data_IF_961690518105
#
_entry.id   IF_961690518105
#
_cell.length_a   1.000
_cell.length_b   1.000
_cell.length_c   1.000
_cell.angle_alpha   90.00
_cell.angle_beta   90.00
_cell.angle_gamma   90.00
#
_symmetry.space_group_name_H-M   'P 1'
#
loop_
_entity.id
_entity.type
_entity.pdbx_description
1 polymer ?
#
# COMPACT_ATOMS: atom_id res chain seq x y z
N UNK A 1 -16.73 -5.82 70.96
CA UNK A 1 -18.20 -6.58 71.56
C UNK A 1 -18.98 -6.26 70.46
N UNK A 2 -19.38 -7.23 69.33
CA UNK A 2 -21.13 -7.13 68.93
C UNK A 2 -20.96 -6.42 67.66
N UNK A 3 -21.67 -7.05 66.52
CA UNK A 3 -21.97 -8.39 66.15
C UNK A 3 -21.89 -8.16 64.89
N UNK A 4 -21.48 -9.57 64.32
CA UNK A 4 -22.01 -9.94 62.29
C UNK A 4 -23.42 -9.92 61.99
N UNK A 5 -23.66 -9.02 61.03
CA UNK A 5 -24.74 -9.89 60.22
C UNK A 5 -24.75 -10.89 59.30
N UNK A 6 -25.95 -11.76 59.16
CA UNK A 6 -26.08 -12.75 58.89
C UNK A 6 -26.69 -13.11 57.53
N UNK A 7 -25.67 -14.30 56.91
CA UNK A 7 -26.37 -14.68 55.63
C UNK A 7 -28.04 -14.87 55.32
N UNK A 8 -28.36 -14.29 54.26
CA UNK A 8 -29.85 -14.35 54.10
C UNK A 8 -29.80 -15.54 52.69
N UNK A 9 -29.95 -16.69 52.88
CA UNK A 9 -30.23 -18.15 51.62
C UNK A 9 -30.58 -16.96 50.05
N UNK A 10 -29.76 -17.23 49.03
CA UNK A 10 -30.73 -17.15 47.83
C UNK A 10 -31.03 -18.51 46.78
N UNK A 11 -32.50 -18.44 46.90
CA UNK A 11 -33.09 -19.60 46.21
C UNK A 11 -32.45 -19.68 45.05
N UNK A 12 -32.41 -21.61 44.70
CA UNK A 12 -32.30 -22.19 43.51
C UNK A 12 -33.08 -21.87 42.40
N UNK A 13 -32.64 -20.98 41.27
CA UNK A 13 -33.64 -20.86 40.30
C UNK A 13 -33.33 -22.27 39.26
N UNK A 14 -33.84 -23.16 39.16
CA UNK A 14 -34.79 -24.68 38.36
C UNK A 14 -34.52 -23.93 36.76
N UNK A 15 -33.31 -24.41 36.37
CA UNK A 15 -33.03 -24.21 34.80
C UNK A 15 -33.78 -25.57 34.07
N UNK A 16 -35.05 -25.54 33.69
CA UNK A 16 -35.80 -26.20 32.93
C UNK A 16 -35.46 -25.59 31.26
N UNK A 17 -34.25 -26.11 31.26
CA UNK A 17 -33.65 -26.54 29.85
C UNK A 17 -34.18 -27.69 29.14
N UNK A 18 -35.21 -27.61 28.23
CA UNK A 18 -35.39 -28.64 27.60
C UNK A 18 -34.55 -29.13 26.56
N UNK A 19 -34.63 -30.58 26.65
CA UNK A 19 -33.30 -31.73 26.41
C UNK A 19 -33.56 -31.76 24.37
N UNK A 20 -31.99 -31.57 23.81
CA UNK A 20 -31.53 -31.91 23.00
C UNK A 20 -32.59 -32.43 21.81
N UNK A 21 -33.15 -31.91 20.73
CA UNK A 21 -33.95 -32.37 19.93
C UNK A 21 -33.02 -33.14 18.96
N UNK A 22 -32.69 -34.57 19.24
CA UNK A 22 -32.37 -35.21 17.76
C UNK A 22 -32.89 -34.83 16.45
N UNK A 23 -32.06 -34.30 15.75
CA UNK A 23 -32.44 -34.85 14.59
C UNK A 23 -32.07 -35.77 13.87
N UNK A 24 -32.67 -36.83 13.71
CA UNK A 24 -33.01 -37.83 12.55
C UNK A 24 -33.07 -37.38 11.36
N UNK A 25 -31.99 -37.32 10.73
CA UNK A 25 -31.83 -36.84 9.44
C UNK A 25 -32.59 -38.15 8.33
N UNK A 26 -33.71 -37.99 7.77
CA UNK A 26 -34.34 -39.29 7.04
C UNK A 26 -33.76 -38.51 6.02
N UNK A 27 -33.13 -39.68 5.29
CA UNK A 27 -32.30 -39.48 3.83
C UNK A 27 -33.65 -40.06 2.60
N UNK A 28 -34.52 -39.03 2.17
CA UNK A 28 -35.28 -39.25 1.16
C UNK A 28 -34.45 -39.45 -0.05
N UNK A 29 -34.57 -40.94 -0.49
CA UNK A 29 -34.06 -41.25 -1.99
C UNK A 29 -35.44 -40.97 -2.85
N UNK A 30 -35.08 -39.53 -3.50
CA UNK A 30 -36.18 -39.07 -4.51
C UNK A 30 -34.50 -38.90 -5.46
N UNK A 31 -35.11 -39.66 -6.56
CA UNK A 31 -34.62 -39.36 -8.22
C UNK A 31 -34.66 -38.02 -8.59
N UNK A 32 -33.79 -37.82 -8.63
CA UNK A 32 -33.61 -36.25 -9.44
C UNK A 32 -33.00 -36.33 -10.84
N UNK A 33 -34.11 -36.09 -11.66
CA UNK A 33 -33.83 -35.72 -13.15
C UNK A 33 -32.49 -35.22 -13.36
N UNK A 34 -31.85 -35.39 -14.22
CA UNK A 34 -30.47 -35.01 -14.84
C UNK A 34 -30.84 -33.76 -15.90
N UNK A 35 -31.10 -32.79 -15.25
CA UNK A 35 -30.83 -31.47 -15.72
C UNK A 35 -29.21 -30.73 -15.35
N UNK A 36 -28.99 -31.04 -16.62
CA UNK A 36 -27.35 -30.20 -17.27
C UNK A 36 -26.79 -29.17 -16.52
N UNK A 37 -26.12 -29.10 -15.39
CA UNK A 37 -25.85 -27.52 -14.75
C UNK A 37 -24.78 -27.05 -15.81
N UNK A 38 -24.54 -26.08 -16.18
CA UNK A 38 -23.69 -24.91 -16.93
C UNK A 38 -22.50 -25.61 -16.64
N UNK A 39 -21.57 -26.16 -17.25
CA UNK A 39 -19.97 -25.84 -16.41
C UNK A 39 -19.47 -25.07 -15.95
N UNK A 40 -19.38 -24.75 -14.70
CA UNK A 40 -18.74 -23.70 -13.64
C UNK A 40 -17.49 -23.49 -14.44
N UNK A 41 -17.70 -22.55 -15.25
CA UNK A 41 -15.70 -21.64 -15.70
C UNK A 41 -15.07 -21.69 -14.65
N UNK A 42 -13.84 -22.04 -14.98
CA UNK A 42 -12.20 -22.00 -14.36
C UNK A 42 -11.89 -20.60 -13.25
N UNK A 43 -12.10 -20.93 -12.23
CA UNK A 43 -11.85 -19.83 -11.21
C UNK A 43 -10.44 -19.02 -11.91
N UNK A 44 -10.70 -18.10 -12.38
CA UNK A 44 -9.36 -17.23 -12.75
C UNK A 44 -8.45 -16.91 -11.74
N UNK A 45 -8.64 -16.97 -10.40
CA UNK A 45 -7.76 -16.84 -8.97
C UNK A 45 -6.11 -17.55 -9.47
N UNK A 46 -6.43 -18.57 -10.15
CA UNK A 46 -5.41 -19.33 -10.49
C UNK A 46 -3.51 -18.23 -10.65
N UNK A 47 -4.36 -17.29 -11.52
CA UNK A 47 -3.16 -16.54 -12.04
C UNK A 47 -2.79 -15.45 -10.93
N UNK A 48 -3.59 -15.06 -9.97
CA UNK A 48 -3.73 -13.81 -9.00
C UNK A 48 -2.73 -14.27 -7.92
N UNK A 49 -1.79 -15.79 -7.16
CA UNK A 49 -1.12 -15.73 -6.76
C UNK A 49 0.40 -15.16 -6.89
N UNK A 50 0.79 -14.56 -7.48
CA UNK A 50 1.36 -13.83 -8.03
C UNK A 50 2.22 -12.36 -7.43
N UNK A 51 1.00 -11.97 -6.54
CA UNK A 51 1.08 -10.65 -5.89
C UNK A 51 0.95 -10.63 -4.23
N UNK A 52 1.00 -11.74 -3.84
CA UNK A 52 1.36 -11.48 -2.08
C UNK A 52 2.02 -10.52 -2.01
N UNK A 53 1.69 -9.72 -1.23
CA UNK A 53 2.48 -8.58 -0.39
C UNK A 53 2.17 -9.18 1.22
N UNK A 54 2.97 -8.92 1.60
CA UNK A 54 3.43 -8.77 3.60
C UNK A 54 3.83 -7.73 4.11
N UNK A 55 2.62 -7.76 5.11
CA UNK A 55 2.59 -6.69 6.24
C UNK A 55 3.09 -6.48 7.32
N UNK A 56 3.56 -5.55 8.39
CA UNK A 56 3.47 -5.63 9.80
C UNK A 56 2.69 -4.11 9.98
N UNK A 57 1.78 -4.58 10.83
CA UNK A 57 1.22 -3.57 11.53
C UNK A 57 1.01 -3.61 13.36
N UNK A 58 1.15 -2.72 13.91
CA UNK A 58 0.77 -2.90 15.64
C UNK A 58 -0.92 -3.03 15.53
N UNK A 59 -1.71 -4.09 16.21
CA UNK A 59 -2.78 -4.64 15.99
C UNK A 59 -3.57 -4.31 17.92
N UNK A 60 -2.43 -3.86 18.84
CA UNK A 60 -3.17 -4.01 20.02
C UNK A 60 -1.84 -3.55 20.81
N UNK A 61 -2.47 -2.68 21.91
CA UNK A 61 -1.45 -1.80 22.90
C UNK A 61 -2.04 -1.94 24.12
N UNK A 62 -1.07 -2.23 25.34
CA UNK A 62 -1.28 -2.24 26.64
C UNK A 62 -1.94 -0.87 27.40
N UNK A 63 -3.12 -0.68 27.74
CA UNK A 63 -3.86 0.21 28.14
C UNK A 63 -5.26 0.32 28.39
N UNK A 64 -6.38 0.90 28.33
CA UNK A 64 -7.76 1.09 28.92
C UNK A 64 -8.70 1.11 27.31
N UNK A 65 -9.35 0.24 26.79
CA UNK A 65 -9.94 0.63 25.79
C UNK A 65 -11.74 0.63 25.87
N UNK A 66 -12.01 1.48 25.22
CA UNK A 66 -13.54 1.21 24.76
C UNK A 66 -14.42 -0.12 23.72
N UNK A 67 -14.93 -0.80 24.12
CA UNK A 67 -14.82 -1.50 22.74
C UNK A 67 -16.53 -1.55 22.81
N UNK A 68 -17.01 -2.10 21.91
CA UNK A 68 -18.61 -2.29 21.99
C UNK A 68 -18.97 -3.09 22.88
N UNK A 69 -18.38 -4.18 23.81
CA UNK A 69 -18.67 -5.75 24.27
C UNK A 69 -18.41 -4.70 25.79
N UNK A 70 -17.57 -3.33 25.94
CA UNK A 70 -17.48 -2.86 27.24
C UNK A 70 -16.12 -2.48 27.31
N UNK A 71 -15.69 -1.78 28.58
CA UNK A 71 -14.40 -1.27 28.87
C UNK A 71 -13.77 -2.69 29.04
N UNK A 72 -12.30 -2.49 28.34
CA UNK A 72 -11.33 -3.35 28.28
C UNK A 72 -9.93 -3.53 28.49
N UNK A 73 -9.32 -4.14 29.54
CA UNK A 73 -8.16 -3.78 30.14
C UNK A 73 -7.03 -4.72 29.04
N UNK A 74 -6.52 -4.18 28.38
CA UNK A 74 -5.24 -5.07 28.02
C UNK A 74 -3.77 -4.87 28.91
N UNK A 75 -3.35 -5.55 29.13
CA UNK A 75 -2.42 -5.70 30.26
C UNK A 75 -0.88 -6.90 29.17
N UNK A 76 0.43 -6.15 29.53
CA UNK A 76 1.33 -6.88 29.01
C UNK A 76 0.84 -8.83 28.95
N UNK A 77 0.16 -8.55 30.06
CA UNK A 77 0.10 -10.15 30.33
C UNK A 77 -0.77 -10.67 29.63
N UNK A 78 -1.66 -9.75 28.96
CA UNK A 78 -3.11 -10.31 27.92
C UNK A 78 -2.54 -10.67 26.35
N UNK A 79 -1.54 -9.33 26.34
CA UNK A 79 -0.34 -9.39 24.75
C UNK A 79 0.54 -10.91 24.88
N UNK A 80 0.88 -11.14 25.83
CA UNK A 80 1.90 -12.50 25.63
C UNK A 80 1.03 -13.83 25.86
N UNK A 81 0.02 -13.39 26.25
CA UNK A 81 -1.00 -14.85 26.52
C UNK A 81 -1.82 -14.84 24.71
N UNK A 82 -2.37 -13.71 24.38
CA UNK A 82 -2.66 -13.44 22.83
C UNK A 82 -1.27 -14.74 21.97
N UNK A 83 -0.17 -13.68 21.89
CA UNK A 83 1.06 -14.13 21.01
C UNK A 83 0.91 -16.15 21.34
N UNK A 84 0.69 -16.37 22.65
CA UNK A 84 1.46 -18.04 22.89
C UNK A 84 -0.27 -18.40 22.37
N UNK A 85 -0.84 -17.92 22.72
CA UNK A 85 -2.67 -18.71 21.66
C UNK A 85 -2.42 -19.04 20.65
N UNK A 86 -2.23 -17.95 20.30
CA UNK A 86 -1.87 -18.23 18.29
C UNK A 86 -1.33 -18.70 17.73
N UNK A 87 0.02 -18.97 18.42
CA UNK A 87 1.25 -19.68 18.70
C UNK A 87 0.87 -21.12 18.87
N UNK A 88 0.19 -21.81 20.16
CA UNK A 88 -0.19 -23.08 20.40
C UNK A 88 -1.32 -23.27 19.39
N UNK A 89 -2.27 -22.44 18.94
CA UNK A 89 -3.28 -22.75 17.91
C UNK A 89 -2.80 -23.32 16.45
N UNK A 90 -1.44 -22.48 15.74
CA UNK A 90 -1.19 -22.39 14.51
C UNK A 90 -0.45 -23.55 14.41
N UNK A 91 0.71 -24.39 15.80
CA UNK A 91 1.23 -25.38 15.41
C UNK A 91 0.21 -26.70 15.19
N UNK A 92 -1.19 -26.38 15.77
CA UNK A 92 -2.53 -27.29 15.39
C UNK A 92 -3.00 -27.07 13.65
N UNK A 93 -2.66 -26.04 12.56
CA UNK A 93 -3.23 -26.03 11.73
C UNK A 93 -4.36 -24.92 12.01
N UNK A 94 -4.65 -24.40 13.06
CA UNK A 94 -5.75 -22.74 12.86
C UNK A 94 -5.09 -21.77 11.85
N UNK A 95 -6.05 -21.28 11.41
CA UNK A 95 -5.50 -20.35 10.67
C UNK A 95 -6.22 -19.04 11.15
N UNK A 96 -6.16 -18.12 11.20
CA UNK A 96 -6.56 -16.38 11.68
C UNK A 96 -6.59 -15.94 10.15
N UNK A 97 -7.67 -15.22 9.75
CA UNK A 97 -7.80 -14.63 8.51
C UNK A 97 -7.74 -13.20 8.84
N UNK A 98 -7.26 -12.46 8.01
CA UNK A 98 -7.14 -11.16 7.97
C UNK A 98 -8.59 -10.96 6.74
N UNK A 99 -9.31 -9.82 7.27
CA UNK A 99 -10.82 -9.50 6.48
C UNK A 99 -10.85 -8.01 6.30
N UNK A 100 -11.75 -7.82 5.62
CA UNK A 100 -12.55 -6.33 5.77
C UNK A 100 -13.68 -6.49 6.87
N UNK A 101 -13.93 -5.12 7.38
CA UNK A 101 -14.79 -4.22 8.49
C UNK A 101 -15.50 -5.85 9.30
N UNK A 102 -14.73 -6.20 9.59
CA UNK A 102 -15.17 -7.48 10.73
C UNK A 102 -16.29 -8.23 10.21
N UNK A 103 -16.19 -8.49 8.41
CA UNK A 103 -17.22 -9.26 8.28
C UNK A 103 -17.02 -10.96 8.40
N UNK A 104 -17.65 -11.65 8.63
CA UNK A 104 -18.14 -12.84 8.86
C UNK A 104 -18.10 -13.72 7.03
N UNK A 105 -18.34 -12.57 6.01
CA UNK A 105 -18.26 -13.43 4.88
C UNK A 105 -17.09 -14.03 4.24
N UNK A 106 -16.63 -15.04 3.43
CA UNK A 106 -15.51 -15.76 3.04
C UNK A 106 -14.80 -14.75 2.05
N UNK A 107 -15.50 -14.12 1.45
CA UNK A 107 -15.42 -13.40 0.27
C UNK A 107 -14.55 -11.94 0.87
N UNK A 108 -14.74 -11.55 2.07
CA UNK A 108 -13.97 -10.50 2.47
C UNK A 108 -12.43 -10.81 3.00
N UNK A 109 -12.30 -12.33 3.12
CA UNK A 109 -11.18 -12.62 3.75
C UNK A 109 -9.73 -12.15 2.29
N UNK A 110 -9.27 -11.14 2.96
CA UNK A 110 -8.21 -10.44 1.53
C UNK A 110 -6.80 -11.51 1.97
N UNK A 111 -6.54 -12.54 3.48
CA UNK A 111 -5.28 -12.51 3.56
C UNK A 111 -5.34 -13.63 4.85
N UNK A 112 -4.29 -13.66 5.55
CA UNK A 112 -3.92 -14.23 7.01
C UNK A 112 -2.64 -14.16 7.61
N UNK A 113 -2.70 -14.39 8.67
CA UNK A 113 -2.23 -13.56 9.91
C UNK A 113 -0.58 -14.74 9.74
N UNK A 114 0.40 -14.17 9.78
CA UNK A 114 1.55 -15.13 9.78
C UNK A 114 2.51 -14.88 10.76
N UNK A 115 2.24 -14.37 11.43
CA UNK A 115 3.40 -13.86 12.63
C UNK A 115 2.58 -12.96 13.91
N UNK A 116 2.69 -13.36 14.97
CA UNK A 116 1.84 -12.56 16.36
C UNK A 116 2.97 -12.07 16.71
N UNK A 117 3.97 -11.14 17.51
CA UNK A 117 5.00 -10.81 18.54
C UNK A 117 4.50 -9.75 19.34
N UNK A 118 5.02 -10.00 20.94
CA UNK A 118 4.88 -8.76 21.61
C UNK A 118 6.34 -7.84 21.28
N UNK A 119 6.51 -6.82 20.91
CA UNK A 119 7.72 -5.59 20.84
C UNK A 119 7.24 -4.48 22.25
N UNK A 120 8.08 -3.91 22.71
CA UNK A 120 7.91 -3.78 24.04
C UNK A 120 6.52 -3.57 24.61
N UNK A 121 5.52 -2.32 24.40
CA UNK A 121 4.09 -2.62 24.77
C UNK A 121 2.94 -3.07 24.28
N UNK A 122 3.24 -3.46 23.33
CA UNK A 122 2.68 -3.73 21.67
C UNK A 122 2.52 -4.93 21.29
N UNK A 123 1.07 -5.26 20.51
CA UNK A 123 1.34 -6.66 19.63
C UNK A 123 0.93 -5.89 17.93
N UNK A 124 2.09 -6.75 17.61
CA UNK A 124 2.44 -6.76 16.49
C UNK A 124 2.03 -7.85 15.40
N UNK A 125 1.31 -7.85 14.40
CA UNK A 125 1.26 -8.51 13.75
C UNK A 125 1.75 -8.53 12.18
N UNK A 126 2.32 -10.00 11.52
CA UNK A 126 2.49 -10.10 10.36
C UNK A 126 1.14 -10.56 9.88
N UNK A 127 1.11 -10.43 8.36
CA UNK A 127 -0.12 -10.61 7.53
C UNK A 127 0.37 -10.58 6.30
N UNK A 128 -0.06 -11.45 5.39
CA UNK A 128 -0.33 -11.28 3.96
C UNK A 128 -2.02 -10.69 3.53
N UNK A 129 -1.73 -10.26 2.08
CA UNK A 129 -2.82 -10.19 1.30
C UNK A 129 -2.47 -10.47 0.45
N UNK A 130 -3.53 -10.80 -0.77
CA UNK A 130 -3.66 -11.61 -1.81
C UNK A 130 -3.98 -10.87 -3.42
N UNK A 131 -4.81 -10.16 -2.93
CA UNK A 131 -5.48 -9.67 -4.31
C UNK A 131 -4.82 -8.48 -4.26
N UNK A 132 -4.69 -8.10 -5.40
CA UNK A 132 -3.79 -6.79 -6.09
C UNK A 132 -4.85 -5.65 -5.58
N UNK A 133 -5.83 -5.70 -5.68
CA UNK A 133 -6.93 -4.49 -5.44
C UNK A 133 -6.87 -3.89 -3.51
N UNK A 134 -6.65 -5.44 -2.62
CA UNK A 134 -6.30 -4.98 -1.48
C UNK A 134 -5.16 -4.56 -1.19
N UNK A 135 -4.07 -5.35 -2.34
CA UNK A 135 -2.84 -4.43 -1.75
C UNK A 135 -2.90 -3.22 -1.73
N UNK A 136 -3.46 -2.71 -2.61
CA UNK A 136 -3.86 -1.04 -3.04
C UNK A 136 -4.21 -0.60 -1.80
N UNK A 137 -5.31 -0.54 -0.88
CA UNK A 137 -5.98 0.04 -0.29
C UNK A 137 -5.33 0.19 1.02
N UNK A 138 -4.55 -0.87 0.99
CA UNK A 138 -3.69 -1.05 2.29
C UNK A 138 -2.85 0.04 2.64
N UNK A 139 -2.77 0.89 3.72
CA UNK A 139 -1.72 2.05 3.52
C UNK A 139 -2.31 3.14 3.11
N UNK A 140 -2.92 2.91 2.52
CA UNK A 140 -3.58 4.09 1.48
C UNK A 140 -5.15 4.89 2.03
N UNK A 141 -6.25 3.80 1.64
CA UNK A 141 -7.36 4.21 2.11
C UNK A 141 -7.63 3.66 3.96
N UNK A 142 -7.22 2.77 4.09
CA UNK A 142 -7.15 1.60 4.83
C UNK A 142 -5.80 1.76 6.23
N UNK A 143 -5.71 2.76 7.09
CA UNK A 143 -4.59 2.90 7.90
C UNK A 143 -4.45 2.19 8.64
N UNK A 144 -5.89 1.71 9.39
CA UNK A 144 -5.74 0.97 10.71
C UNK A 144 -6.55 -0.45 10.90
N UNK A 145 -6.27 -1.39 11.74
CA UNK A 145 -6.99 -2.50 11.69
C UNK A 145 -7.31 -2.39 13.90
N UNK A 146 -8.49 -3.68 13.10
CA UNK A 146 -9.13 -3.40 14.84
C UNK A 146 -8.81 -5.59 14.65
N UNK A 147 -9.14 -6.18 16.21
CA UNK A 147 -8.72 -7.28 16.58
C UNK A 147 -10.00 -7.80 16.79
N UNK A 148 -10.59 -8.98 16.77
CA UNK A 148 -11.72 -9.54 17.75
C UNK A 148 -10.75 -10.64 18.26
N UNK A 149 -11.07 -10.99 19.55
CA UNK A 149 -10.56 -11.46 20.57
C UNK A 149 -11.55 -12.01 21.12
N UNK A 150 -11.57 -13.54 21.33
CA UNK A 150 -12.99 -14.34 22.26
C UNK A 150 -11.99 -14.88 23.70
N UNK A 151 -12.81 -15.07 24.48
CA UNK A 151 -12.74 -15.20 25.71
C UNK A 151 -13.32 -16.16 26.70
N UNK A 152 -13.76 -17.65 26.97
CA UNK A 152 -12.61 -18.68 26.36
C UNK A 152 -13.18 -18.89 24.86
N UNK A 153 -12.04 -19.23 24.09
CA UNK A 153 -12.23 -20.10 23.12
C UNK A 153 -12.04 -21.55 22.61
N UNK A 154 -12.36 -22.01 21.65
CA UNK A 154 -12.27 -23.60 21.85
C UNK A 154 -12.36 -23.72 19.93
N UNK A 155 -11.24 -24.90 19.92
CA UNK A 155 -11.28 -25.00 17.82
C UNK A 155 -11.86 -25.96 17.39
N UNK A 156 -12.20 -25.76 16.31
CA UNK A 156 -12.72 -27.75 15.84
C UNK A 156 -12.15 -29.01 16.69
N UNK A 157 -11.12 -29.19 16.71
CA UNK A 157 -10.93 -30.28 17.30
C UNK A 157 -11.12 -30.15 18.81
N UNK A 158 -11.49 -29.31 19.65
CA UNK A 158 -12.04 -29.13 21.13
C UNK A 158 -10.72 -28.46 21.68
N UNK A 159 -9.78 -28.27 21.71
CA UNK A 159 -8.66 -27.64 21.95
C UNK A 159 -8.86 -26.21 22.77
N UNK A 160 -8.43 -25.51 23.85
CA UNK A 160 -9.40 -24.88 24.65
C UNK A 160 -8.26 -23.98 25.09
N UNK A 161 -8.30 -22.26 24.45
CA UNK A 161 -7.43 -21.09 24.89
C UNK A 161 -8.23 -20.40 25.35
N UNK A 162 -7.74 -19.86 26.20
CA UNK A 162 -8.46 -18.53 27.20
C UNK A 162 -8.33 -17.63 26.96
N UNK A 163 -7.79 -17.27 25.94
CA UNK A 163 -8.48 -16.19 25.67
C UNK A 163 -7.46 -16.11 23.99
N UNK A 164 -8.19 -15.96 22.60
CA UNK A 164 -7.71 -16.21 21.08
C UNK A 164 -8.32 -15.01 20.23
N UNK A 165 -7.07 -15.15 19.44
CA UNK A 165 -7.55 -13.69 18.63
C UNK A 165 -8.30 -14.70 17.34
N UNK A 166 -9.20 -14.28 16.88
CA UNK A 166 -10.07 -15.28 15.96
C UNK A 166 -9.84 -14.39 14.63
N UNK A 167 -10.50 -13.47 14.70
CA UNK A 167 -9.51 -12.59 12.59
C UNK A 167 -9.24 -11.13 13.64
N UNK A 168 -8.22 -10.55 12.27
CA UNK A 168 -7.74 -9.30 12.14
C UNK A 168 -8.49 -8.74 11.06
N UNK A 169 -9.02 -7.20 11.48
CA UNK A 169 -9.95 -6.78 10.60
C UNK A 169 -9.10 -5.21 10.00
N UNK A 170 -8.85 -5.39 8.58
CA UNK A 170 -8.80 -3.96 8.02
C UNK A 170 -10.09 -2.71 8.10
N UNK A 171 -9.85 -2.32 8.99
CA UNK A 171 -11.10 -1.41 9.11
C UNK A 171 -10.25 0.70 9.29
N UNK A 172 -11.80 1.26 8.78
CA UNK A 172 -11.53 2.65 9.61
C UNK A 172 -11.67 3.46 10.70
N UNK A 173 -12.54 2.93 11.87
CA UNK A 173 -12.49 3.17 12.71
C UNK A 173 -12.17 2.44 13.55
N UNK A 174 -11.06 2.51 14.23
CA UNK A 174 -10.21 0.86 15.09
C UNK A 174 -10.70 1.40 16.58
N UNK A 175 -10.70 0.10 17.25
CA UNK A 175 -11.00 0.26 18.86
C UNK A 175 -9.68 0.79 19.69
N UNK A 176 -8.74 0.59 19.05
CA UNK A 176 -7.31 1.40 19.31
C UNK A 176 -6.89 2.29 18.49
N UNK A 177 -6.63 3.69 18.88
CA UNK A 177 -6.44 4.98 18.16
C UNK A 177 -4.55 4.51 18.04
N UNK A 178 -4.54 5.61 17.55
CA UNK A 178 -3.01 6.10 16.80
C UNK A 178 -1.96 4.86 16.58
N UNK A 179 -2.39 3.88 15.87
CA UNK A 179 -1.61 2.78 15.55
C UNK A 179 -0.75 3.67 14.22
N UNK A 180 0.87 2.81 14.70
CA UNK A 180 1.62 3.13 13.31
C UNK A 180 1.41 2.81 12.20
N UNK A 181 1.74 3.40 10.98
CA UNK A 181 1.17 3.40 9.39
C UNK A 181 1.56 1.52 9.41
N UNK A 182 1.28 1.23 8.12
CA UNK A 182 1.07 -0.03 7.84
C UNK A 182 2.64 -0.29 7.22
N UNK A 183 3.35 -1.38 7.15
CA UNK A 183 5.27 -1.21 7.20
C UNK A 183 4.94 -2.61 6.40
N UNK A 184 5.11 -2.11 4.98
CA UNK A 184 4.91 -3.36 3.74
C UNK A 184 6.89 -3.86 3.98
N UNK A 185 6.47 -5.22 4.12
CA UNK A 185 7.66 -5.74 4.53
C UNK A 185 7.95 -6.81 2.73
N UNK A 186 9.37 -6.12 2.95
CA UNK A 186 10.05 -7.55 1.55
C UNK A 186 10.45 -8.04 1.45
N UNK A 187 9.63 -8.72 0.59
CA UNK A 187 9.53 -10.01 0.22
C UNK A 187 11.23 -10.26 0.16
N UNK A 188 11.79 -10.75 1.17
CA UNK A 188 13.46 -11.24 0.47
C UNK A 188 13.51 -12.15 -0.64
N UNK A 189 14.04 -11.59 -1.79
CA UNK A 189 14.06 -12.30 -3.21
C UNK A 189 14.61 -13.43 -2.71
N UNK A 190 15.30 -13.57 -1.74
CA UNK A 190 16.22 -15.47 -1.99
C UNK A 190 15.06 -15.87 -1.05
N UNK A 191 15.13 -17.25 -1.85
CA UNK A 191 14.97 -18.68 -1.26
C UNK A 191 15.98 -18.88 -0.44
N UNK A 192 16.62 -18.53 0.49
CA UNK A 192 17.23 -18.88 1.69
C UNK A 192 16.83 -19.12 2.96
N UNK A 193 15.64 -20.63 2.99
CA UNK A 193 15.18 -20.93 4.76
C UNK A 193 16.34 -21.16 5.00
N UNK A 194 17.42 -20.42 5.75
CA UNK A 194 18.24 -21.27 7.03
C UNK A 194 17.46 -20.65 8.25
N UNK A 195 16.87 -21.83 8.57
CA UNK A 195 16.86 -21.43 10.00
C UNK A 195 17.74 -21.16 10.83
N UNK A 196 17.38 -20.81 11.75
CA UNK A 196 18.68 -19.96 12.65
C UNK A 196 19.20 -20.98 13.43
N UNK A 197 20.28 -21.10 13.31
CA UNK A 197 21.29 -21.78 14.43
C UNK A 197 21.64 -21.29 15.15
N UNK A 198 20.96 -21.87 16.61
CA UNK A 198 21.40 -20.83 18.34
C UNK A 198 23.12 -20.59 18.02
N UNK A 199 22.97 -18.99 18.38
CA UNK A 199 24.70 -18.70 18.12
C UNK A 199 24.42 -17.68 19.76
N UNK A 200 24.77 -18.50 20.54
CA UNK A 200 25.39 -17.99 21.95
C UNK A 200 25.95 -16.46 21.92
N UNK A 201 25.55 -15.97 22.50
CA UNK A 201 26.03 -14.55 23.33
C UNK A 201 27.74 -14.24 23.24
N UNK A 202 27.76 -13.43 23.02
CA UNK A 202 28.64 -12.27 23.33
C UNK A 202 28.93 -10.66 23.50
N UNK A 203 29.27 -9.93 23.68
CA UNK A 203 29.15 -8.74 24.17
C UNK A 203 30.15 -7.17 23.69
N UNK A 204 28.75 -6.34 24.20
CA UNK A 204 28.75 -5.07 24.23
C UNK A 204 30.01 -4.28 23.33
N UNK A 205 30.22 -3.07 22.06
CA UNK A 205 30.97 -2.39 22.13
C UNK A 205 30.24 -1.20 22.29
N UNK A 206 30.79 0.04 22.76
CA UNK A 206 29.89 1.28 23.25
C UNK A 206 30.09 2.34 21.76
N UNK A 207 28.95 3.08 22.01
CA UNK A 207 29.06 4.66 21.69
C UNK A 207 29.90 5.55 20.42
N UNK A 208 29.16 5.47 19.59
CA UNK A 208 29.58 7.19 18.67
C UNK A 208 28.15 8.15 18.10
N UNK A 209 28.66 8.97 17.85
CA UNK A 209 27.16 9.86 17.71
C UNK A 209 26.26 10.49 16.89
N UNK A 210 25.40 10.94 16.28
CA UNK A 210 24.51 11.90 15.92
C UNK A 210 24.66 12.21 14.41
N UNK A 211 23.86 11.78 13.90
CA UNK A 211 24.10 13.11 12.31
C UNK A 211 22.33 13.38 12.51
N UNK A 212 22.00 14.98 12.33
CA UNK A 212 21.38 15.84 11.98
C UNK A 212 20.44 15.20 10.86
N UNK A 213 19.20 14.49 11.01
CA UNK A 213 18.15 13.68 10.00
C UNK A 213 17.51 15.33 9.02
N UNK A 214 17.63 15.99 8.06
CA UNK A 214 16.66 16.47 7.45
C UNK A 214 15.80 15.97 6.62
N UNK A 215 14.87 15.92 7.92
CA UNK A 215 13.65 15.37 6.88
C UNK A 215 12.95 16.31 5.63
N UNK A 216 12.70 15.74 4.69
CA UNK A 216 12.06 16.36 3.11
C UNK A 216 10.78 16.66 3.43
N UNK A 217 10.59 17.97 3.24
CA UNK A 217 8.58 18.36 2.91
C UNK A 217 7.66 17.10 3.11
N UNK A 218 6.71 17.42 3.73
CA UNK A 218 5.29 16.64 3.83
C UNK A 218 4.66 17.45 2.59
N UNK A 219 4.47 16.47 1.16
CA UNK A 219 3.52 16.81 0.60
C UNK A 219 2.54 16.29 0.77
N UNK A 220 1.38 17.40 0.86
CA UNK A 220 -0.17 17.16 1.15
C UNK A 220 -0.46 16.55 -0.64
N UNK A 221 -0.62 15.22 -0.27
CA UNK A 221 -1.55 14.25 -1.02
C UNK A 221 -3.18 14.91 -1.13
N UNK A 222 -3.14 15.62 -1.92
CA UNK A 222 -4.86 15.58 -2.67
C UNK A 222 -5.41 14.38 -2.69
N UNK A 223 -6.68 14.47 -1.71
CA UNK A 223 -7.93 13.82 -1.84
C UNK A 223 -8.62 13.82 -2.97
N UNK A 224 -7.77 12.68 -4.14
CA UNK A 224 -9.04 12.65 -5.02
C UNK A 224 -9.77 11.07 -5.11
N UNK A 225 -11.01 10.66 -5.19
CA UNK A 225 -11.55 9.45 -5.02
C UNK A 225 -10.53 8.32 -5.94
N UNK A 226 -9.63 7.49 -5.49
CA UNK A 226 -9.45 6.58 -6.98
C UNK A 226 -10.06 5.52 -7.60
N UNK A 227 -10.93 6.06 -8.15
CA UNK A 227 -12.00 5.60 -9.23
C UNK A 227 -11.17 4.35 -10.00
N UNK A 228 -11.78 2.93 -9.88
CA UNK A 228 -11.16 1.98 -10.19
C UNK A 228 -11.03 1.69 -11.51
N UNK A 229 -10.09 1.58 -12.17
CA UNK A 229 -9.72 1.29 -14.00
C UNK A 229 -11.09 0.41 -14.29
N UNK A 230 -11.11 -0.57 -13.91
CA UNK A 230 -12.07 -1.52 -13.76
C UNK A 230 -13.79 -0.89 -14.09
N UNK A 231 -13.81 -0.15 -12.79
CA UNK A 231 -15.09 0.65 -12.82
C UNK A 231 -15.12 1.84 -14.24
N UNK A 232 -14.27 2.46 -14.94
CA UNK A 232 -13.98 3.26 -15.47
C UNK A 232 -14.25 1.97 -16.78
N UNK A 233 -13.79 1.50 -16.81
CA UNK A 233 -13.97 0.11 -18.56
C UNK A 233 -15.33 -0.28 -18.20
N UNK A 234 -16.02 -0.71 -17.07
CA UNK A 234 -17.32 -1.50 -17.17
C UNK A 234 -18.37 -0.10 -17.32
N UNK A 235 -18.36 1.09 -16.95
CA UNK A 235 -18.52 2.34 -17.43
C UNK A 235 -18.95 2.86 -19.00
N UNK A 236 -17.97 2.40 -19.48
CA UNK A 236 -17.47 3.03 -20.53
C UNK A 236 -18.36 2.01 -21.51
N UNK A 237 -18.27 0.44 -21.30
CA UNK A 237 -19.07 -0.43 -21.91
C UNK A 237 -20.45 -0.33 -21.93
N UNK A 238 -21.01 -0.13 -20.54
CA UNK A 238 -22.08 0.49 -20.54
C UNK A 238 -22.83 1.39 -21.14
N UNK A 239 -22.02 2.53 -21.11
CA UNK A 239 -22.51 4.03 -22.10
C UNK A 239 -22.25 3.59 -23.87
N UNK A 240 -21.71 2.26 -23.84
CA UNK A 240 -21.39 1.93 -25.33
C UNK A 240 -22.85 1.34 -25.58
N UNK A 241 -22.67 -0.02 -24.53
CA UNK A 241 -23.90 -0.57 -24.83
C UNK A 241 -25.57 0.08 -24.71
N UNK A 242 -25.57 0.98 -24.06
CA UNK A 242 -27.25 2.13 -24.49
C UNK A 242 -26.64 2.97 -25.29
N UNK A 243 -25.91 3.19 -26.28
CA UNK A 243 -25.76 3.56 -27.80
C UNK A 243 -26.46 3.17 -28.56
N UNK A 244 -26.79 1.57 -28.06
CA UNK A 244 -27.34 0.59 -29.74
C UNK A 244 -25.88 0.51 -30.96
N UNK A 245 -25.15 0.97 -30.75
CA UNK A 245 -23.87 1.48 -31.79
C UNK A 245 -23.22 -0.01 -31.82
N UNK A 246 -22.94 -1.28 -30.54
CA UNK A 246 -22.88 -2.37 -30.77
C UNK A 246 -20.93 -2.49 -30.35
N UNK A 247 -20.92 -1.57 -29.98
CA UNK A 247 -19.51 -1.03 -30.32
C UNK A 247 -18.78 -1.57 -28.54
N UNK A 248 -17.84 -2.05 -28.53
CA UNK A 248 -17.41 -2.93 -27.16
C UNK A 248 -15.82 -2.86 -27.02
N UNK A 249 -15.18 -2.35 -26.05
CA UNK A 249 -13.55 -2.66 -25.50
C UNK A 249 -13.22 -3.92 -25.32
N UNK A 250 -12.18 -4.10 -26.34
CA UNK A 250 -11.61 -5.80 -26.50
C UNK A 250 -11.11 -5.52 -24.92
N UNK A 251 -11.94 -7.21 -24.65
CA UNK A 251 -11.80 -8.08 -23.34
C UNK A 251 -10.40 -8.02 -22.56
N UNK A 252 -9.58 -7.67 -23.21
CA UNK A 252 -8.09 -7.53 -22.65
C UNK A 252 -7.32 -6.18 -22.55
N UNK A 253 -8.50 -5.18 -22.73
CA UNK A 253 -8.22 -3.42 -22.03
C UNK A 253 -7.97 -3.37 -20.61
N UNK A 254 -6.68 -2.66 -20.54
CA UNK A 254 -6.28 -2.76 -19.42
C UNK A 254 -5.92 -0.95 -19.06
N UNK A 255 -5.48 -0.63 -17.98
CA UNK A 255 -4.64 0.27 -17.95
C UNK A 255 -3.69 1.51 -18.87
N UNK A 256 -3.24 0.20 -19.40
CA UNK A 256 -1.95 0.92 -20.07
C UNK A 256 -2.62 0.97 -21.36
N UNK A 257 -3.64 0.46 -22.18
CA UNK A 257 -4.14 -0.13 -23.44
C UNK A 257 -5.56 0.78 -23.81
N UNK A 258 -6.46 0.90 -22.45
CA UNK A 258 -7.17 1.79 -22.36
C UNK A 258 -7.25 3.19 -22.69
N UNK A 259 -6.38 3.98 -23.31
CA UNK A 259 -6.26 5.08 -24.14
C UNK A 259 -6.03 5.34 -25.40
N UNK A 260 -5.94 4.57 -25.79
CA UNK A 260 -5.70 3.88 -27.44
C UNK A 260 -6.93 3.09 -27.67
N UNK A 261 -7.71 2.09 -26.81
CA UNK A 261 -8.76 1.56 -27.51
C UNK A 261 -9.63 2.59 -27.38
N UNK A 262 -9.88 3.70 -26.73
CA UNK A 262 -10.77 4.74 -26.53
C UNK A 262 -10.85 5.93 -28.00
N UNK A 263 -9.13 5.72 -28.14
CA UNK A 263 -9.30 6.63 -29.25
C UNK A 263 -9.69 6.02 -31.06
N UNK A 264 -9.23 4.57 -30.54
CA UNK A 264 -9.77 3.97 -31.71
C UNK A 264 -10.84 3.73 -31.79
N UNK A 265 -11.51 3.50 -30.79
CA UNK A 265 -13.33 3.98 -31.01
C UNK A 265 -13.81 5.12 -30.79
N UNK A 266 -13.10 6.13 -30.73
CA UNK A 266 -13.75 7.42 -31.00
C UNK A 266 -13.67 7.58 -32.75
N UNK A 267 -12.16 7.13 -33.26
CA UNK A 267 -12.08 6.69 -34.98
C UNK A 267 -13.10 6.21 -35.55
N UNK A 268 -13.44 4.60 -35.14
CA UNK A 268 -14.80 3.97 -35.59
C UNK A 268 -16.22 4.94 -35.86
N UNK A 269 -16.16 5.22 -35.03
CA UNK A 269 -17.71 6.74 -34.40
C UNK A 269 -17.53 7.51 -35.75
N UNK A 270 -16.13 8.08 -35.77
CA UNK A 270 -16.33 9.31 -36.72
C UNK A 270 -16.55 8.62 -37.89
N UNK A 271 -16.02 7.60 -38.89
CA UNK A 271 -15.71 6.80 -40.16
C UNK A 271 -16.89 6.34 -40.74
N UNK A 272 -18.29 5.82 -39.64
CA UNK A 272 -19.90 6.07 -39.23
C UNK A 272 -20.46 6.81 -39.95
N UNK A 273 -20.02 7.70 -39.43
CA UNK A 273 -20.69 8.91 -39.53
C UNK A 273 -20.65 9.42 -40.89
N UNK A 274 -19.80 8.64 -41.75
CA UNK A 274 -19.69 9.69 -43.21
C UNK A 274 -19.75 8.71 -43.94
N UNK A 275 -20.65 7.52 -43.42
CA UNK A 275 -21.05 6.23 -44.36
C UNK A 275 -22.44 6.84 -44.35
N UNK A 276 -23.70 7.23 -43.63
CA UNK A 276 -24.91 7.62 -43.49
C UNK A 276 -25.05 9.16 -45.17
N UNK A 277 -24.56 9.91 -45.31
CA UNK A 277 -25.03 10.79 -45.91
C UNK A 277 -25.21 10.34 -47.37
N UNK A 278 -24.51 9.45 -47.93
CA UNK A 278 -24.73 8.48 -49.47
C UNK A 278 -26.39 7.87 -49.41
N UNK A 279 -26.39 7.35 -48.07
CA UNK A 279 -27.91 6.64 -48.01
C UNK A 279 -29.37 7.24 -47.78
N UNK A 280 -29.72 8.28 -49.12
CA UNK A 280 -31.04 9.09 -49.53
C UNK A 280 -31.95 8.21 -49.60
N UNK A 281 -33.53 7.46 -48.93
CA UNK A 281 -34.56 6.82 -49.03
C UNK A 281 -34.75 5.65 -47.82
N UNK A 282 -34.31 5.81 -46.84
CA UNK A 282 -35.12 4.65 -45.57
C UNK A 282 -36.13 5.54 -44.62
N UNK A 283 -37.61 4.76 -44.61
CA UNK A 283 -38.38 5.31 -43.95
C UNK A 283 -37.92 5.32 -42.19
N UNK A 284 -38.36 6.66 -41.21
CA UNK A 284 -38.16 6.92 -40.41
C UNK A 284 -39.19 5.38 -39.19
N UNK A 285 -38.04 4.82 -38.52
CA UNK A 285 -38.78 3.94 -37.58
C UNK A 285 -39.09 4.23 -36.11
N UNK A 286 -40.42 5.22 -35.68
CA UNK A 286 -40.44 5.46 -34.57
C UNK A 286 -40.10 4.58 -33.12
N UNK A 287 -39.80 5.54 -32.27
CA UNK A 287 -39.80 4.68 -30.84
C UNK A 287 -39.09 5.31 -29.73
N UNK A 288 -37.89 5.23 -29.78
CA UNK A 288 -36.66 5.07 -28.69
C UNK A 288 -36.27 6.99 -28.55
N UNK A 289 -35.86 7.98 -28.17
CA UNK A 289 -35.33 8.83 -27.91
C UNK A 289 -33.87 8.36 -28.19
N UNK A 290 -33.40 9.23 -29.89
CA UNK A 290 -32.14 8.82 -29.48
C UNK A 290 -31.15 9.54 -29.39
N UNK A 291 -30.24 8.67 -28.32
CA UNK A 291 -29.23 9.11 -27.53
C UNK A 291 -28.31 9.67 -28.47
N UNK A 292 -28.37 11.02 -28.63
CA UNK A 292 -27.72 12.35 -28.83
C UNK A 292 -26.38 11.97 -29.15
N UNK A 293 -25.73 11.19 -30.64
CA UNK A 293 -24.20 11.01 -30.82
C UNK A 293 -23.37 12.06 -30.08
N UNK A 294 -23.93 13.68 -30.54
CA UNK A 294 -22.99 14.07 -29.80
C UNK A 294 -22.63 14.42 -28.20
N UNK A 295 -23.92 13.51 -27.39
CA UNK A 295 -23.48 13.62 -26.12
C UNK A 295 -22.32 12.48 -25.87
N UNK A 296 -22.68 11.48 -26.62
CA UNK A 296 -21.67 10.31 -26.18
C UNK A 296 -20.42 11.20 -26.88
N UNK A 297 -20.40 11.74 -28.11
CA UNK A 297 -18.83 12.49 -28.31
C UNK A 297 -18.46 12.99 -27.30
N UNK A 298 -18.56 14.04 -26.78
CA UNK A 298 -18.89 15.02 -25.31
C UNK A 298 -18.25 14.50 -24.04
N UNK A 299 -19.02 12.95 -23.95
CA UNK A 299 -18.51 12.43 -22.88
C UNK A 299 -17.31 11.51 -23.01
N UNK A 300 -17.01 10.94 -24.12
CA UNK A 300 -15.81 10.24 -24.87
C UNK A 300 -14.46 11.51 -24.74
N UNK A 301 -14.91 12.74 -24.84
CA UNK A 301 -13.80 13.49 -25.15
C UNK A 301 -13.67 14.17 -23.81
N UNK A 302 -14.78 14.11 -22.88
CA UNK A 302 -14.25 14.82 -21.17
C UNK A 302 -13.57 13.01 -20.60
N UNK A 303 -13.81 11.81 -20.59
CA UNK A 303 -13.27 10.97 -20.41
C UNK A 303 -11.83 10.92 -20.72
N UNK A 304 -11.48 10.77 -21.81
CA UNK A 304 -10.26 10.43 -22.77
C UNK A 304 -9.05 11.85 -22.19
N UNK A 305 -9.61 13.38 -21.87
CA UNK A 305 -8.96 14.14 -21.31
C UNK A 305 -8.52 13.63 -19.97
N UNK A 306 -9.61 13.40 -19.21
CA UNK A 306 -9.14 13.33 -17.68
C UNK A 306 -7.99 12.07 -17.70
N UNK A 307 -8.47 10.94 -18.38
CA UNK A 307 -7.73 9.99 -18.38
C UNK A 307 -6.06 10.00 -18.53
N UNK A 308 -6.38 10.96 -19.60
CA UNK A 308 -4.92 11.62 -20.14
C UNK A 308 -4.28 12.43 -19.37
N UNK A 309 -4.96 13.04 -18.92
CA UNK A 309 -4.35 14.50 -18.01
C UNK A 309 -3.32 13.11 -16.33
N UNK A 310 -4.52 12.32 -15.78
CA UNK A 310 -4.02 11.23 -14.88
C UNK A 310 -2.75 10.19 -15.55
N UNK A 311 -2.90 10.07 -16.92
CA UNK A 311 -1.63 9.70 -17.11
C UNK A 311 -0.60 10.27 -16.74
N UNK A 312 -0.53 11.63 -17.77
CA UNK A 312 0.76 13.08 -17.16
C UNK A 312 1.07 12.94 -15.89
N UNK A 313 0.31 12.98 -15.00
CA UNK A 313 0.25 12.77 -13.70
C UNK A 313 1.16 12.16 -13.34
N UNK A 314 0.60 10.58 -13.07
CA UNK A 314 1.39 9.63 -13.10
C UNK A 314 3.16 8.92 -13.31
N UNK A 315 3.22 9.68 -15.07
CA UNK A 315 4.28 9.26 -15.26
C UNK A 315 5.42 10.14 -14.95
N UNK A 316 4.68 11.46 -14.61
CA UNK A 316 5.35 12.79 -14.01
C UNK A 316 6.04 12.31 -12.79
N UNK A 317 5.26 11.87 -12.00
CA UNK A 317 5.15 11.16 -10.68
C UNK A 317 6.74 10.37 -10.62
N UNK A 318 6.14 9.13 -11.17
CA UNK A 318 7.32 8.17 -11.74
C UNK A 318 8.39 8.47 -12.02
N UNK A 319 8.63 10.11 -12.85
CA UNK A 319 9.80 10.69 -13.71
C UNK A 319 11.00 11.26 -12.07
N UNK A 320 9.77 11.43 -11.23
CA UNK A 320 10.27 12.28 -9.99
C UNK A 320 11.37 11.17 -9.50
N UNK A 321 10.38 10.21 -9.21
CA UNK A 321 10.91 9.06 -8.29
C UNK A 321 12.42 8.39 -9.31
N UNK A 322 12.33 8.26 -9.88
CA UNK A 322 12.87 7.41 -11.08
C UNK A 322 14.31 8.51 -10.86
N UNK A 323 14.48 9.57 -10.86
CA UNK A 323 15.39 10.46 -11.07
C UNK A 323 15.93 10.39 -9.68
N UNK A 324 15.10 10.68 -8.37
CA UNK A 324 15.68 10.81 -7.47
C UNK A 324 16.16 9.26 -7.26
N UNK A 325 15.90 8.56 -7.40
CA UNK A 325 17.12 6.93 -7.30
C UNK A 325 17.87 7.05 -8.07
N UNK A 326 18.13 7.65 -8.95
CA UNK A 326 19.26 7.83 -9.75
C UNK A 326 20.16 8.22 -9.38
N UNK A 327 19.97 9.82 -8.50
CA UNK A 327 20.65 10.72 -7.82
C UNK A 327 21.30 10.30 -7.04
N UNK A 328 20.45 9.33 -5.98
CA UNK A 328 20.79 8.10 -4.94
C UNK A 328 22.28 7.70 -5.19
N UNK A 329 21.89 6.56 -6.16
CA UNK A 329 22.78 5.96 -6.62
C UNK A 329 24.05 6.69 -7.26
N UNK A 330 24.11 7.65 -7.98
CA UNK A 330 25.42 8.04 -8.22
C UNK A 330 26.17 9.13 -7.33
N UNK A 331 25.19 9.58 -6.34
CA UNK A 331 25.71 9.98 -4.57
C UNK A 331 26.70 8.85 -3.66
N UNK A 332 26.03 7.82 -4.50
CA UNK A 332 26.61 5.98 -3.18
C UNK A 332 27.84 5.45 -4.20
N UNK A 333 28.38 6.63 -5.87
CA UNK A 333 29.24 5.74 -6.20
C UNK A 333 29.00 4.67 -7.03
N UNK A 334 27.55 4.22 -6.93
CA UNK A 334 27.20 2.93 -7.70
C UNK A 334 26.61 3.07 -9.07
N UNK A 335 26.44 4.39 -9.38
CA UNK A 335 26.64 5.08 -10.66
C UNK A 335 27.46 5.46 -11.14
N UNK A 336 28.10 5.88 -12.18
CA UNK A 336 29.05 7.23 -12.83
C UNK A 336 28.47 8.22 -13.38
N UNK A 337 28.62 9.66 -12.94
CA UNK A 337 27.82 10.49 -13.33
C UNK A 337 27.51 10.21 -14.85
N UNK A 338 28.45 10.08 -15.62
CA UNK A 338 28.43 9.77 -17.32
C UNK A 338 27.19 9.06 -17.33
N UNK A 339 26.82 7.82 -16.86
CA UNK A 339 25.98 6.98 -17.15
C UNK A 339 24.42 7.16 -16.50
N UNK A 340 24.51 8.79 -15.76
CA UNK A 340 23.48 9.15 -15.40
C UNK A 340 22.00 9.74 -16.59
N UNK A 341 22.78 10.04 -17.70
CA UNK A 341 22.17 10.83 -18.93
C UNK A 341 21.46 9.27 -19.81
N UNK A 342 21.94 8.18 -19.91
CA UNK A 342 21.68 7.23 -20.57
C UNK A 342 20.62 6.62 -20.11
N UNK A 343 20.66 6.54 -18.35
CA UNK A 343 20.04 5.77 -17.80
C UNK A 343 18.49 6.70 -17.69
N UNK A 344 18.59 8.03 -17.20
CA UNK A 344 17.53 8.83 -17.74
C UNK A 344 16.50 8.57 -19.11
N UNK A 345 17.29 8.45 -20.36
CA UNK A 345 16.84 8.11 -21.70
C UNK A 345 16.29 7.33 -21.67
N UNK A 346 16.74 5.71 -21.53
CA UNK A 346 16.43 4.29 -21.13
C UNK A 346 14.91 4.88 -20.70
N UNK A 347 15.20 5.41 -19.23
CA UNK A 347 13.84 5.19 -18.55
C UNK A 347 12.92 5.82 -19.10
N UNK A 348 12.69 6.98 -19.93
CA UNK A 348 11.51 7.92 -20.78
C UNK A 348 11.33 6.62 -21.61
N UNK A 349 12.14 5.57 -22.47
CA UNK A 349 11.78 4.75 -23.07
C UNK A 349 10.43 3.81 -22.74
N UNK A 350 11.43 3.37 -21.34
CA UNK A 350 10.67 2.50 -20.78
C UNK A 350 9.25 3.28 -19.38
N UNK A 351 9.30 4.16 -19.49
CA UNK A 351 8.17 4.92 -18.23
C UNK A 351 8.33 4.64 -17.34
N UNK A 352 9.90 5.11 -16.97
CA UNK A 352 10.61 5.28 -15.93
C UNK A 352 10.05 4.09 -15.08
N UNK A 353 10.40 3.02 -14.92
CA UNK A 353 10.00 1.74 -14.33
C UNK A 353 11.75 1.81 -13.30
N UNK A 354 11.23 1.41 -11.85
CA UNK A 354 12.66 1.44 -11.11
C UNK A 354 13.37 0.40 -11.00
N UNK A 355 12.82 -0.83 -12.01
CA UNK A 355 13.32 -2.35 -12.28
C UNK A 355 14.50 -2.21 -12.79
N UNK A 356 14.71 -0.54 -13.59
CA UNK A 356 15.78 -0.34 -14.41
C UNK A 356 17.18 -0.49 -13.33
N UNK A 357 16.91 0.34 -12.27
CA UNK A 357 18.11 0.28 -11.65
C UNK A 357 18.02 -0.54 -10.55
N UNK A 358 17.27 -1.71 -10.31
CA UNK A 358 18.13 -3.12 -9.43
C UNK A 358 19.26 -3.01 -9.47
N UNK A 359 19.66 -3.55 -10.49
CA UNK A 359 21.27 -4.15 -10.94
C UNK A 359 22.16 -3.25 -10.40
N UNK A 360 21.89 -1.66 -10.11
CA UNK A 360 22.79 -1.17 -9.37
C UNK A 360 22.74 -1.03 -7.98
N UNK A 361 21.47 -0.72 -7.57
CA UNK A 361 21.09 -1.19 -6.26
C UNK A 361 21.83 -2.82 -5.37
N UNK A 362 22.00 -3.10 -6.00
CA UNK A 362 22.93 -4.82 -4.96
C UNK A 362 23.97 -4.55 -5.53
N UNK A 363 24.22 -4.00 -6.09
CA UNK A 363 26.37 -3.26 -6.03
C UNK A 363 26.41 -3.20 -4.33
N UNK A 364 27.72 -4.05 -3.78
CA UNK A 364 28.01 -3.63 -2.99
C UNK A 364 28.74 -2.45 -2.02
N UNK A 365 28.55 -1.67 -1.29
CA UNK A 365 29.21 -0.84 -0.89
C UNK A 365 30.81 -0.58 -0.87
N UNK A 366 31.59 -1.86 -0.85
CA UNK A 366 33.02 -1.70 -0.87
C UNK A 366 33.27 -1.91 -2.27
N UNK A 367 32.16 -2.40 -3.43
CA UNK A 367 32.40 -2.79 -4.86
C UNK A 367 31.99 -1.26 -5.54
N UNK A 368 31.11 0.04 -5.12
CA UNK A 368 31.06 1.12 -5.13
C UNK A 368 32.16 1.71 -6.08
N UNK A 369 32.10 2.24 -6.98
CA UNK A 369 33.51 2.91 -7.57
C UNK A 369 33.97 4.59 -6.22
N UNK A 370 35.32 4.09 -6.13
CA UNK A 370 36.09 5.54 -5.62
C UNK A 370 35.48 6.62 -6.11
N UNK A 371 34.25 7.19 -5.47
CA UNK A 371 34.36 8.78 -6.23
C UNK A 371 35.58 9.34 -5.48
N UNK A 372 36.13 9.73 -7.27
CA UNK A 372 37.90 10.79 -6.80
C UNK A 372 37.49 11.62 -5.48
N UNK A 373 37.41 11.46 -4.75
CA UNK A 373 37.41 12.44 -3.56
C UNK A 373 38.56 13.15 -4.49
N UNK A 374 38.25 14.53 -5.12
CA UNK A 374 39.52 15.73 -5.53
C UNK A 374 39.70 15.63 -4.66
N UNK A 375 40.56 15.10 -3.80
CA UNK A 375 41.67 15.69 -2.74
C UNK A 375 42.16 17.11 -3.33
N UNK A 376 42.23 18.04 -2.55
CA UNK A 376 42.21 19.60 -2.32
C UNK A 376 43.38 19.42 -1.93
N UNK A 377 44.69 18.92 -2.75
CA UNK A 377 46.06 19.04 -2.73
C UNK A 377 45.88 20.81 -2.72
N UNK A 378 45.81 21.35 -1.69
CA UNK A 378 46.15 22.55 -1.29
C UNK A 378 47.34 22.73 -2.46
N UNK A 379 47.52 23.54 -3.11
CA UNK A 379 48.81 24.08 -3.84
C UNK A 379 48.26 25.24 -2.97
N UNK A 380 49.01 25.18 -2.09
CA UNK A 380 49.88 25.88 -1.47
C UNK A 380 51.04 26.45 -1.82
N UNK A 381 51.10 27.19 -3.36
CA UNK A 381 52.35 27.39 -3.78
C UNK A 381 51.80 29.53 -3.70
N UNK A 382 52.70 29.42 -2.15
CA UNK A 382 52.62 30.66 -1.50
C UNK A 382 53.03 31.53 -3.05
N UNK A 383 52.68 32.70 -3.28
CA UNK A 383 53.21 33.65 -4.05
C UNK A 383 54.33 34.37 -3.64
N UNK A 384 55.51 34.34 -4.30
CA UNK A 384 56.91 35.38 -3.63
C UNK A 384 56.09 36.15 -2.90
N UNK A 385 56.82 36.65 -1.75
CA UNK A 385 56.34 38.01 -1.53
C UNK A 385 57.29 38.86 -1.87
N UNK A 386 56.81 39.78 -3.11
CA UNK A 386 57.11 40.79 -3.46
C UNK A 386 56.74 42.21 -2.44
N UNK A 387 57.41 42.91 -1.94
CA UNK A 387 56.88 43.78 -1.04
C UNK A 387 56.21 45.21 -1.74
N UNK A 388 55.21 45.22 -1.25
CA UNK A 388 54.01 46.57 -1.66
C UNK A 388 53.62 47.03 -0.35
N UNK A 389 54.11 48.49 -0.29
CA UNK A 389 54.16 49.23 0.72
C UNK A 389 52.73 49.67 1.12
N UNK A 390 52.69 49.56 2.34
CA UNK A 390 51.47 50.02 3.29
C UNK A 390 50.90 51.50 2.75
N UNK A 391 49.55 51.39 2.74
CA UNK A 391 48.93 52.31 2.72
C UNK A 391 48.44 53.33 3.18
N UNK A 392 49.20 55.08 3.48
CA UNK A 392 49.21 56.22 4.02
C UNK A 392 47.98 55.84 4.78
N UNK A 393 47.69 56.06 6.08
CA UNK A 393 46.24 56.31 6.69
C UNK A 393 45.68 58.20 6.39
N UNK A 394 45.04 58.23 6.27
CA UNK A 394 43.82 59.88 5.40
C UNK A 394 44.39 60.78 6.26
N UNK A 395 44.98 60.65 7.53
CA UNK A 395 45.55 61.67 8.64
C UNK A 395 46.48 62.34 7.76
N UNK A 396 47.61 62.18 7.11
CA UNK A 396 48.82 62.85 6.55
C UNK A 396 48.58 63.55 4.95
N UNK A 397 47.37 63.55 4.48
CA UNK A 397 47.16 63.86 3.39
C UNK A 397 46.29 65.57 3.70
N UNK A 398 46.26 65.79 5.29
CA UNK A 398 45.54 67.39 5.68
C UNK A 398 46.43 68.46 5.49
N UNK A 399 47.96 67.75 6.02
CA UNK A 399 48.57 68.43 6.56
C UNK A 399 49.28 69.09 5.47
N UNK A 400 49.81 68.92 3.98
CA UNK A 400 50.31 69.29 3.31
C UNK A 400 49.75 70.34 2.24
N UNK A 401 48.54 70.78 2.22
CA UNK A 401 47.60 71.58 1.23
C UNK A 401 47.83 73.00 1.86
N UNK A 402 48.25 73.47 2.89
CA UNK A 402 48.41 74.31 3.39
C UNK A 402 49.47 75.35 3.15
N UNK A 403 50.33 75.05 2.60
CA UNK A 403 51.21 76.46 2.16
C UNK A 403 52.23 76.06 0.87
N UNK A 404 51.41 77.20 0.19
CA UNK A 404 52.05 77.53 -1.05
C UNK A 404 51.34 78.78 -2.18
N UNK A 405 51.96 79.67 -1.71
CA UNK A 405 51.17 80.84 -2.62
C UNK A 405 52.86 81.47 -3.37
N UNK A 406 52.25 81.69 -4.54
CA UNK A 406 53.43 82.25 -5.97
C UNK A 406 53.30 83.64 -5.14
N UNK A 407 54.65 83.61 -5.93
CA UNK A 407 54.52 85.24 -6.21
C UNK A 407 55.30 85.22 -7.57
#
# INVERSE_FOLDING_TARGET
MTQQPTISDSRAIGSNSPPPRRFRLRLAVGGVEESAHPAIAPDDRASDVATRRYYEKEILRAGRWETPQGPWRVTQQTLRRLADSWRRARGRGVRIPVVWNHSDDARDKIGELTALVVVDNGLVARFWAASHDDVRRIGTTVQDVSVEVQAPWRDGAGHRYDMMLTHLALVSLPVVSDQQPFRQLALSSKGESAMPKDHRSSPATDLAPNTPDASPPKESSSEFESVSISDVIAAINALLDASGLGLKLPPDTNAETLLDELLQLKQRVLDDQVTEEDAEHSVPRSGDAPTDVHQLQLALDRTTRRLAAERRKSLAQRERHFTNSLDRLVRQGRILPARRADLLETGASIGFRLSLLTPFEDIPSEAALPLRRRTRQAATSQPPVVGARNPMSPQRAREIARGFRPE
#
